data_IF_305536852480
#
_entry.id   IF_305536852480
#
_cell.length_a   1.000
_cell.length_b   1.000
_cell.length_c   1.000
_cell.angle_alpha   90.00
_cell.angle_beta   90.00
_cell.angle_gamma   90.00
#
_symmetry.space_group_name_H-M   'P 1'
#
loop_
_entity.id
_entity.type
_entity.pdbx_description
1 polymer ?
#
# COMPACT_ATOMS: atom_id res chain seq x y z
N UNK A 1 14.90 10.39 1.67
CA UNK A 1 13.08 11.58 1.34
C UNK A 1 13.13 11.41 -0.49
N UNK A 2 14.43 11.65 -1.12
CA UNK A 2 14.60 12.24 -2.33
C UNK A 2 14.00 11.19 -3.70
N UNK A 3 13.39 9.45 -2.85
CA UNK A 3 12.49 8.21 -3.55
C UNK A 3 11.13 8.87 -3.83
N UNK A 4 10.87 9.54 -2.71
CA UNK A 4 9.67 9.79 -1.87
C UNK A 4 9.08 10.65 -2.88
N UNK A 5 9.83 12.09 -2.79
CA UNK A 5 9.54 13.56 -3.56
C UNK A 5 9.43 12.97 -5.06
N UNK A 6 10.52 11.87 -5.89
CA UNK A 6 10.41 11.80 -7.06
C UNK A 6 9.57 10.71 -7.67
N UNK A 7 8.71 9.89 -6.65
CA UNK A 7 7.41 9.10 -6.87
C UNK A 7 6.23 10.25 -6.76
N UNK A 8 6.36 10.70 -6.05
CA UNK A 8 5.27 12.27 -6.27
C UNK A 8 4.89 12.99 -7.51
N UNK A 9 6.44 13.35 -7.66
CA UNK A 9 6.21 14.01 -9.16
C UNK A 9 5.99 12.90 -9.98
N UNK A 10 6.25 12.18 -10.23
CA UNK A 10 6.00 11.25 -11.12
C UNK A 10 4.76 11.29 -11.44
N UNK A 11 3.84 10.75 -10.17
CA UNK A 11 2.39 10.84 -10.18
C UNK A 11 1.94 12.22 -10.21
N UNK A 12 2.48 13.31 -10.78
CA UNK A 12 1.57 14.79 -11.31
C UNK A 12 1.97 14.58 -12.83
N UNK A 13 3.24 13.44 -13.24
CA UNK A 13 3.30 13.60 -14.87
C UNK A 13 2.67 12.28 -15.68
N UNK A 14 1.47 12.09 -15.04
CA UNK A 14 0.33 10.67 -15.25
C UNK A 14 -0.94 11.40 -15.66
N UNK A 15 -1.78 11.07 -16.32
CA UNK A 15 -2.88 11.46 -16.13
C UNK A 15 -3.94 9.61 -15.61
N UNK A 16 -3.68 8.53 -15.91
CA UNK A 16 -4.03 7.27 -15.53
C UNK A 16 -4.09 7.39 -14.00
N UNK A 17 -5.60 7.10 -13.41
CA UNK A 17 -6.13 7.27 -11.84
C UNK A 17 -5.31 6.07 -11.22
N UNK A 18 -5.09 4.86 -11.90
CA UNK A 18 -4.48 4.18 -10.94
C UNK A 18 -3.19 4.05 -10.64
N UNK A 19 -2.51 4.46 -11.81
CA UNK A 19 -0.93 4.72 -12.11
C UNK A 19 -0.67 6.05 -10.84
N UNK A 20 -1.41 7.29 -10.85
CA UNK A 20 -1.46 8.71 -10.10
C UNK A 20 -1.05 7.75 -8.38
N UNK A 21 -2.15 6.71 -8.45
CA UNK A 21 -2.38 6.17 -7.06
C UNK A 21 -1.60 5.33 -6.29
N UNK A 22 -1.04 4.32 -7.43
CA UNK A 22 0.52 3.87 -7.38
C UNK A 22 1.83 4.01 -7.12
N UNK A 23 2.05 5.41 -7.92
CA UNK A 23 3.30 6.59 -7.66
C UNK A 23 3.02 7.23 -5.99
N UNK A 24 2.17 7.31 -5.92
CA UNK A 24 1.26 8.65 -4.41
C UNK A 24 1.78 6.91 -3.48
N UNK A 25 1.22 5.67 -3.49
CA UNK A 25 1.07 4.42 -2.52
C UNK A 25 2.82 4.32 -2.55
N UNK A 26 3.72 4.34 -3.20
CA UNK A 26 5.15 3.87 -3.36
C UNK A 26 6.08 5.64 -2.67
N UNK A 27 5.54 6.40 -2.59
CA UNK A 27 5.97 7.87 -2.58
C UNK A 27 5.94 7.75 -0.65
N UNK A 28 4.61 7.20 -0.27
CA UNK A 28 4.48 7.15 0.84
C UNK A 28 4.75 5.46 1.91
N UNK A 29 5.50 4.73 1.10
CA UNK A 29 6.02 3.46 1.48
C UNK A 29 7.57 3.93 1.96
N UNK A 30 7.84 4.28 0.59
CA UNK A 30 9.26 4.57 1.04
C UNK A 30 9.82 5.64 2.64
N UNK A 31 8.26 6.94 2.45
CA UNK A 31 8.36 7.81 3.54
C UNK A 31 8.13 7.06 4.76
N UNK A 32 7.67 5.85 5.01
CA UNK A 32 7.33 5.08 6.15
C UNK A 32 9.16 4.80 7.14
N UNK A 33 9.98 4.65 6.26
CA UNK A 33 11.21 4.74 6.31
C UNK A 33 11.79 5.74 6.98
N UNK A 34 11.26 7.29 7.24
CA UNK A 34 11.33 7.88 7.25
C UNK A 34 11.04 8.72 9.09
N UNK A 35 9.21 7.95 8.98
CA UNK A 35 8.85 8.47 9.92
C UNK A 35 7.79 6.99 9.31
N UNK A 36 7.31 6.30 10.75
CA UNK A 36 5.84 5.18 10.37
C UNK A 36 4.43 5.45 10.08
N UNK A 37 4.63 7.16 10.88
CA UNK A 37 3.22 7.38 10.17
C UNK A 37 3.06 7.50 8.79
N UNK A 38 3.95 7.66 8.26
CA UNK A 38 3.61 7.47 6.86
C UNK A 38 2.91 6.15 6.12
N UNK A 39 3.08 4.71 6.70
CA UNK A 39 2.43 3.77 6.27
C UNK A 39 1.38 3.64 6.34
N UNK A 40 0.18 4.48 7.07
CA UNK A 40 -1.01 4.49 6.45
C UNK A 40 -1.77 4.95 4.94
N UNK A 41 -0.45 6.15 4.56
CA UNK A 41 -0.33 6.60 3.76
C UNK A 41 -0.29 5.66 2.70
N UNK A 42 0.91 5.03 2.34
CA UNK A 42 0.87 3.75 1.43
C UNK A 42 -0.60 2.94 1.29
N UNK A 43 -0.71 2.13 2.67
CA UNK A 43 -1.80 1.66 2.38
C UNK A 43 -3.31 2.70 1.30
N UNK A 44 -3.45 3.51 1.83
CA UNK A 44 -4.67 3.89 1.14
C UNK A 44 -4.60 4.41 0.08
N UNK A 45 -3.34 4.95 -0.61
CA UNK A 45 -3.39 5.44 -1.45
C UNK A 45 -2.90 3.49 -2.58
N UNK A 46 -2.60 2.35 -2.23
CA UNK A 46 -2.70 1.43 -2.67
C UNK A 46 -3.84 0.84 -2.95
N UNK A 47 -4.81 1.09 -1.99
CA UNK A 47 -5.99 0.26 -2.44
C UNK A 47 -7.22 1.96 -3.48
N UNK A 48 -6.61 2.39 -3.51
CA UNK A 48 -6.81 4.11 -4.23
C UNK A 48 -7.01 2.99 -5.56
N UNK A 49 -5.34 2.63 -6.09
CA UNK A 49 -5.17 2.43 -6.82
C UNK A 49 -5.67 1.28 -7.22
N UNK A 50 -6.23 -0.59 -6.78
CA UNK A 50 -6.81 -0.81 -7.05
C UNK A 50 -7.91 -0.92 -7.59
N UNK A 51 -9.10 0.10 -6.54
CA UNK A 51 -9.98 0.50 -7.02
C UNK A 51 -10.14 0.98 -8.53
N UNK A 52 -9.37 1.58 -8.75
CA UNK A 52 -9.18 2.29 -10.20
C UNK A 52 -8.68 1.56 -11.22
N UNK A 53 -7.76 0.43 -11.04
CA UNK A 53 -8.27 -0.43 -12.08
C UNK A 53 -8.71 -1.57 -12.05
N UNK A 54 -10.28 -1.50 -11.17
CA UNK A 54 -11.02 -2.60 -11.11
C UNK A 54 -10.54 -3.98 -10.81
N UNK A 55 -9.34 -3.64 -9.82
CA UNK A 55 -8.60 -5.29 -8.91
C UNK A 55 -9.52 -5.14 -7.74
N UNK A 56 -9.85 -6.59 -7.64
CA UNK A 56 -10.11 -6.80 -5.73
C UNK A 56 -8.97 -6.80 -5.27
N UNK A 57 -9.21 -5.48 -3.85
CA UNK A 57 -8.48 -5.81 -2.91
C UNK A 57 -8.17 -6.92 -2.11
N UNK A 58 -9.29 -7.90 -1.92
CA UNK A 58 -9.24 -8.96 -1.53
C UNK A 58 -8.07 -10.16 -1.93
N UNK A 59 -7.85 -10.27 -3.44
CA UNK A 59 -6.80 -11.32 -4.12
C UNK A 59 -5.32 -10.13 -4.10
N UNK A 60 -5.62 -8.84 -3.54
CA UNK A 60 -4.09 -8.53 -3.56
C UNK A 60 -3.61 -8.71 -2.43
N UNK A 61 -4.49 -8.53 -1.26
CA UNK A 61 -4.25 -8.47 0.13
C UNK A 61 -3.78 -10.07 0.09
N UNK A 62 -4.32 -11.28 0.40
CA UNK A 62 -3.81 -12.55 0.05
C UNK A 62 -2.58 -12.81 -0.91
N UNK A 63 -2.34 -12.10 -1.95
CA UNK A 63 -0.95 -12.14 -2.66
C UNK A 63 0.15 -11.70 -1.75
N UNK A 64 -0.08 -10.79 -1.00
CA UNK A 64 1.05 -10.06 0.36
C UNK A 64 0.77 -11.31 0.87
N UNK A 65 -0.21 -11.21 2.07
CA UNK A 65 0.19 -12.51 3.02
C UNK A 65 0.92 -13.76 2.41
N UNK A 66 0.58 -14.32 1.42
CA UNK A 66 1.51 -15.48 0.58
C UNK A 66 2.98 -15.38 0.90
N UNK A 67 3.56 -14.03 0.52
CA UNK A 67 4.75 -13.53 0.17
C UNK A 67 5.18 -13.45 1.78
N UNK A 68 4.48 -13.23 3.17
CA UNK A 68 5.16 -13.33 4.71
C UNK A 68 5.60 -14.70 4.63
N UNK A 69 7.00 -14.52 5.49
CA UNK A 69 6.96 -15.85 6.31
C UNK A 69 6.09 -16.37 7.35
N UNK A 70 5.66 -18.13 7.22
CA UNK A 70 4.62 -18.23 7.74
C UNK A 70 3.85 -17.90 9.45
N UNK A 71 5.31 -17.91 10.41
CA UNK A 71 4.62 -16.97 11.46
C UNK A 71 4.43 -15.75 11.46
N UNK A 72 4.75 -15.44 10.44
CA UNK A 72 4.22 -13.49 9.94
C UNK A 72 2.22 -13.95 9.62
N UNK A 73 2.26 -14.69 8.46
CA UNK A 73 1.16 -14.99 8.02
C UNK A 73 0.24 -15.39 9.30
N UNK A 74 0.31 -15.71 10.49
CA UNK A 74 -0.52 -16.35 11.44
C UNK A 74 -1.04 -15.04 12.28
N UNK A 75 0.27 -14.14 12.46
CA UNK A 75 0.50 -13.19 13.46
C UNK A 75 -0.79 -11.61 12.55
N UNK A 76 -0.63 -11.93 11.00
CA UNK A 76 -1.69 -11.09 10.51
C UNK A 76 -3.28 -11.76 10.34
N UNK A 77 -3.64 -12.99 10.35
CA UNK A 77 -4.14 -13.21 10.53
C UNK A 77 -4.83 -13.53 11.43
N UNK A 78 -4.56 -13.82 12.73
CA UNK A 78 -4.68 -14.15 13.77
C UNK A 78 -5.35 -12.81 14.83
N UNK A 79 -4.74 -11.51 14.21
CA UNK A 79 -5.61 -10.51 14.88
C UNK A 79 -7.12 -9.85 14.06
N UNK A 80 -6.90 -10.66 13.47
CA UNK A 80 -8.79 -9.97 12.78
C UNK A 80 -9.84 -10.85 13.49
N UNK A 81 -9.44 -11.85 14.33
CA UNK A 81 -10.52 -12.61 15.42
C UNK A 81 -10.82 -12.13 16.32
N UNK A 82 -9.61 -10.95 16.60
CA UNK A 82 -9.88 -10.60 18.09
C UNK A 82 -10.33 -8.82 17.74
N UNK A 83 -10.18 -8.18 16.58
CA UNK A 83 -10.04 -6.93 16.55
C UNK A 83 -12.02 -6.24 16.25
N UNK A 84 -12.53 -6.22 17.38
CA UNK A 84 -13.50 -5.49 17.50
C UNK A 84 -13.14 -4.54 17.20
N UNK A 85 -13.79 -3.37 15.73
CA UNK A 85 -14.12 -2.33 15.54
C UNK A 85 -15.25 -1.48 15.86
#
# INVERSE_FOLDING_TARGET
MKASVAAHAAARGVSDPAAVAAARAAGHAVATAHCADHCVGALRYAMKSLKAAGMDSGVEFERQIARLPEALRDQVRGRSENAEW
#
